data_IF_324149725120
#
_entry.id   IF_324149725120
#
_cell.length_a   1.000
_cell.length_b   1.000
_cell.length_c   1.000
_cell.angle_alpha   90.00
_cell.angle_beta   90.00
_cell.angle_gamma   90.00
#
_symmetry.space_group_name_H-M   'P 1'
#
loop_
_entity.id
_entity.type
_entity.pdbx_description
1 polymer ?
#
# COMPACT_ATOMS: atom_id res chain seq x y z
N UNK A 1 -21.93 -9.20 14.92
CA UNK A 1 -22.62 -9.51 13.51
C UNK A 1 -23.54 -10.77 13.10
N UNK A 2 -23.53 -12.14 13.81
CA UNK A 2 -24.59 -12.88 13.51
C UNK A 2 -24.07 -13.69 12.32
N UNK A 3 -23.20 -13.75 11.26
CA UNK A 3 -23.29 -14.49 9.94
C UNK A 3 -22.77 -15.96 10.95
N UNK A 4 -23.45 -16.85 10.66
CA UNK A 4 -23.35 -18.16 10.44
C UNK A 4 -22.55 -19.16 9.04
N UNK A 5 -21.62 -19.39 8.82
CA UNK A 5 -20.92 -19.80 8.13
C UNK A 5 -20.74 -19.25 6.40
N UNK A 6 -20.11 -18.41 6.31
CA UNK A 6 -19.93 -17.63 4.66
C UNK A 6 -18.91 -18.87 3.92
N UNK A 7 -19.53 -18.51 3.00
CA UNK A 7 -19.14 -19.50 1.41
C UNK A 7 -17.92 -18.70 0.66
N UNK A 8 -18.04 -17.68 0.88
CA UNK A 8 -16.83 -16.57 0.18
C UNK A 8 -16.38 -15.61 0.79
N UNK A 9 -15.79 -14.55 0.80
CA UNK A 9 -14.93 -13.67 1.43
C UNK A 9 -13.61 -13.44 -0.32
N UNK A 10 -13.96 -12.09 -0.40
CA UNK A 10 -13.07 -11.49 -1.04
C UNK A 10 -12.16 -10.50 -0.18
N UNK A 11 -11.01 -10.04 -0.78
CA UNK A 11 -10.30 -8.95 -0.25
C UNK A 11 -9.77 -8.37 -1.65
N UNK A 12 -9.96 -7.61 -2.00
CA UNK A 12 -9.71 -7.00 -2.97
C UNK A 12 -8.49 -5.35 -1.84
N UNK A 13 -7.06 -5.49 -2.47
CA UNK A 13 -6.56 -5.12 -1.45
C UNK A 13 -5.77 -3.68 -2.36
N UNK A 14 -5.29 -2.37 -1.75
CA UNK A 14 -5.49 -1.30 -2.10
C UNK A 14 -6.11 0.14 -1.71
N UNK A 15 -5.88 1.07 -2.87
CA UNK A 15 -6.92 1.97 -2.96
C UNK A 15 -8.09 2.01 -3.77
N UNK A 16 -9.19 2.06 -3.59
CA UNK A 16 -10.43 2.33 -4.36
C UNK A 16 -10.33 3.57 -5.32
N UNK A 17 -10.77 3.30 -7.12
CA UNK A 17 -10.93 4.32 -7.40
C UNK A 17 -11.25 5.83 -7.25
N UNK A 18 -12.57 5.95 -6.18
CA UNK A 18 -12.74 7.06 -6.06
C UNK A 18 -11.51 7.55 -4.81
N UNK A 19 -10.62 6.99 -3.73
CA UNK A 19 -10.23 7.30 -3.31
C UNK A 19 -8.56 8.24 -4.19
N UNK A 20 -8.23 7.05 -5.05
CA UNK A 20 -7.31 8.01 -6.00
C UNK A 20 -7.97 9.12 -6.91
N UNK A 21 -9.24 9.02 -7.01
CA UNK A 21 -9.57 10.15 -8.26
C UNK A 21 -9.73 11.49 -7.10
N UNK A 22 -10.27 11.62 -5.53
CA UNK A 22 -10.08 12.66 -4.92
C UNK A 22 -8.59 13.10 -4.55
N UNK A 23 -8.46 13.78 -5.64
CA UNK A 23 -7.31 15.07 -5.55
C UNK A 23 -7.04 15.65 -4.52
N UNK A 24 -7.59 16.10 -3.32
CA UNK A 24 -7.45 16.71 -2.32
C UNK A 24 -6.71 16.01 -1.19
N UNK A 25 -6.43 14.48 -1.43
CA UNK A 25 -6.36 13.77 -0.70
C UNK A 25 -4.54 13.26 -0.92
N UNK A 26 -4.23 13.58 -1.88
CA UNK A 26 -2.42 13.27 -1.89
C UNK A 26 -2.26 11.74 -2.53
N UNK A 27 -3.39 11.37 -2.77
CA UNK A 27 -2.93 10.05 -3.08
C UNK A 27 -2.37 10.10 -4.92
N UNK A 28 -2.93 10.88 -5.57
CA UNK A 28 -2.53 11.29 -6.99
C UNK A 28 -1.41 12.12 -7.29
N UNK A 29 -0.41 11.98 -8.07
CA UNK A 29 0.92 13.31 -8.00
C UNK A 29 0.26 14.13 -9.04
N UNK A 30 -0.80 14.17 -9.82
CA UNK A 30 -1.60 15.00 -10.72
C UNK A 30 -1.91 16.13 -10.35
N UNK A 31 -1.98 16.43 -8.63
CA UNK A 31 -1.91 17.62 -8.16
C UNK A 31 -1.19 17.84 -7.48
N UNK A 32 0.44 18.66 -7.47
CA UNK A 32 1.25 18.39 -6.56
C UNK A 32 0.87 19.56 -5.28
N UNK A 33 -0.04 20.85 -5.24
CA UNK A 33 -0.62 21.50 -4.77
C UNK A 33 -1.42 20.96 -3.49
N UNK A 34 -1.77 19.41 -3.98
CA UNK A 34 -2.42 18.92 -3.04
C UNK A 34 -2.06 18.82 -1.68
N UNK A 35 -2.77 18.31 -0.51
CA UNK A 35 -1.89 18.24 1.23
C UNK A 35 -1.73 16.81 1.20
N UNK A 36 -0.20 16.43 1.27
CA UNK A 36 0.12 15.13 1.49
C UNK A 36 -0.83 14.31 3.13
N UNK A 37 -2.09 14.40 2.50
CA UNK A 37 -3.00 13.52 3.91
C UNK A 37 -2.79 12.27 3.37
N UNK A 38 -2.82 10.77 2.64
CA UNK A 38 -2.94 10.07 2.92
C UNK A 38 -3.44 8.49 3.44
N UNK A 39 -4.24 9.24 4.46
CA UNK A 39 -5.22 8.52 4.87
C UNK A 39 -6.68 7.95 3.99
N UNK A 40 -6.82 6.50 4.31
CA UNK A 40 -7.45 5.96 3.67
C UNK A 40 -8.79 6.50 4.62
N UNK A 41 -9.04 6.83 5.72
CA UNK A 41 -10.13 6.62 6.66
C UNK A 41 -9.80 8.11 7.34
N UNK A 42 -10.25 9.26 7.16
CA UNK A 42 -10.55 10.84 7.85
C UNK A 42 -10.67 10.89 9.43
N UNK A 43 -11.34 10.06 9.43
CA UNK A 43 -12.64 10.47 10.53
C UNK A 43 -12.06 9.52 11.61
N UNK A 44 -11.29 8.16 11.63
CA UNK A 44 -10.65 7.39 12.55
C UNK A 44 -9.12 7.92 12.73
N UNK A 45 -8.59 8.08 11.39
CA UNK A 45 -7.17 7.95 11.21
C UNK A 45 -6.82 9.56 11.82
N UNK A 46 -5.61 9.73 13.03
CA UNK A 46 -5.07 11.16 13.16
C UNK A 46 -3.81 11.71 12.55
N UNK A 47 -3.38 10.44 11.65
CA UNK A 47 -1.69 10.74 11.66
C UNK A 47 -1.93 11.00 9.65
N UNK A 48 -1.14 11.97 9.08
CA UNK A 48 -1.18 12.04 8.17
C UNK A 48 0.43 11.24 7.68
N UNK A 49 0.19 11.45 6.28
CA UNK A 49 1.76 11.09 5.92
C UNK A 49 2.88 12.37 6.05
N UNK A 50 2.21 13.46 5.86
CA UNK A 50 3.03 14.95 6.38
C UNK A 50 3.24 14.82 7.76
N UNK A 51 2.85 14.36 8.51
CA UNK A 51 3.13 13.81 10.04
C UNK A 51 3.98 13.24 9.88
N UNK A 52 3.91 11.72 9.53
CA UNK A 52 4.86 10.54 9.39
C UNK A 52 6.44 11.41 8.60
N UNK A 53 6.55 11.87 7.69
CA UNK A 53 7.86 12.46 7.06
C UNK A 53 8.34 13.37 7.56
N UNK A 54 7.77 14.23 8.67
CA UNK A 54 8.03 15.38 9.23
C UNK A 54 8.22 14.85 10.81
N UNK A 55 8.05 13.94 11.56
CA UNK A 55 7.80 13.88 12.75
C UNK A 55 9.00 12.28 13.17
N UNK A 56 8.72 11.02 12.22
CA UNK A 56 9.60 10.21 12.28
C UNK A 56 11.28 10.49 12.29
N UNK A 57 12.00 9.51 12.78
CA UNK A 57 13.36 9.99 13.01
C UNK A 57 13.73 8.99 12.03
N UNK A 58 15.67 8.87 11.76
CA UNK A 58 15.87 8.65 10.83
C UNK A 58 15.53 7.10 10.34
N UNK A 59 16.09 6.34 11.63
CA UNK A 59 15.80 4.69 11.44
C UNK A 59 14.71 4.39 10.96
N UNK A 60 13.59 5.03 11.60
CA UNK A 60 12.01 4.68 11.61
C UNK A 60 11.79 5.14 10.23
N UNK A 61 12.22 6.35 9.43
CA UNK A 61 12.04 6.42 7.93
C UNK A 61 12.26 5.32 7.18
N UNK A 62 14.00 4.57 7.17
CA UNK A 62 14.46 3.90 6.96
C UNK A 62 13.65 2.24 6.84
N UNK A 63 13.20 2.30 8.05
CA UNK A 63 12.21 0.85 8.37
C UNK A 63 10.98 1.08 7.19
N UNK A 64 10.37 2.33 7.23
CA UNK A 64 9.14 2.43 6.31
C UNK A 64 9.30 2.42 4.85
N UNK A 65 10.43 2.88 4.61
CA UNK A 65 10.93 3.24 3.36
C UNK A 65 11.08 1.48 2.74
N UNK A 66 11.83 0.60 3.76
CA UNK A 66 12.17 -0.46 3.69
C UNK A 66 11.29 -1.85 3.03
N UNK A 67 10.03 -1.11 3.48
CA UNK A 67 8.91 -2.33 3.38
C UNK A 67 8.86 -2.48 1.69
N UNK A 68 8.84 -1.64 0.90
CA UNK A 68 8.12 -1.30 -0.58
C UNK A 68 10.11 -0.99 -1.84
N UNK A 69 11.32 -0.72 -0.68
CA UNK A 69 12.32 -0.39 -1.41
C UNK A 69 13.21 -1.37 -0.58
N UNK A 70 14.57 -1.09 -1.86
CA UNK A 70 16.21 -1.89 -1.04
C UNK A 70 16.50 -0.59 -0.10
N UNK A 71 17.35 -1.44 0.74
CA UNK A 71 17.95 -0.63 1.73
C UNK A 71 18.80 0.74 1.35
N UNK A 72 19.13 0.56 0.55
CA UNK A 72 20.34 1.78 -0.27
C UNK A 72 19.69 3.32 -0.72
N UNK A 73 18.47 2.81 -1.45
CA UNK A 73 17.06 3.67 -1.78
C UNK A 73 16.74 4.27 -0.01
N UNK A 74 15.81 3.42 0.24
CA UNK A 74 15.48 4.17 1.54
C UNK A 74 16.54 4.53 2.20
N UNK A 75 17.49 4.13 2.51
CA UNK A 75 18.51 5.10 3.62
C UNK A 75 18.69 6.10 2.40
N UNK A 76 19.03 6.27 1.29
CA UNK A 76 19.10 7.49 0.13
C UNK A 76 17.77 8.36 1.25
N UNK A 77 17.09 8.06 0.51
CA UNK A 77 15.73 8.68 0.92
C UNK A 77 15.37 9.53 1.95
N UNK A 78 15.40 8.63 3.25
CA UNK A 78 15.38 9.03 4.51
C UNK A 78 16.14 10.21 5.06
N UNK A 79 17.02 10.03 4.28
CA UNK A 79 18.38 11.22 4.62
C UNK A 79 17.85 12.57 3.98
N UNK A 80 17.21 12.50 2.36
CA UNK A 80 16.24 13.08 1.84
C UNK A 80 15.24 14.13 2.36
N UNK A 81 14.86 13.76 2.88
CA UNK A 81 13.50 13.59 3.89
C UNK A 81 13.77 14.39 4.91
N UNK A 82 15.02 13.71 5.96
CA UNK A 82 15.41 15.09 7.21
C UNK A 82 16.17 15.88 6.61
N UNK A 83 17.12 16.15 5.83
CA UNK A 83 17.71 17.64 5.04
C UNK A 83 16.34 18.57 4.40
N UNK A 84 15.49 17.95 3.70
CA UNK A 84 14.25 18.93 3.49
C UNK A 84 13.18 19.63 4.61
N UNK A 85 12.88 18.64 5.58
CA UNK A 85 12.50 19.31 6.63
C UNK A 85 12.82 20.05 7.67
N UNK A 86 14.49 20.21 7.61
CA UNK A 86 14.97 21.08 8.26
C UNK A 86 14.75 22.46 7.88
N UNK A 87 15.06 22.26 6.60
CA UNK A 87 14.70 23.83 5.95
C UNK A 87 13.28 24.07 5.63
N UNK A 88 12.13 23.24 5.17
CA UNK A 88 10.77 23.38 5.23
C UNK A 88 9.75 22.20 5.62
N UNK A 89 8.71 22.39 6.44
CA UNK A 89 8.09 21.67 6.69
C UNK A 89 7.61 21.12 5.44
N UNK A 90 7.22 19.07 4.78
CA UNK A 90 6.89 18.75 3.87
C UNK A 90 5.33 18.44 4.34
N UNK A 91 5.15 19.34 2.72
CA UNK A 91 3.01 19.35 3.46
C UNK A 91 2.21 19.18 2.35
N UNK A 92 3.17 19.46 1.16
CA UNK A 92 2.32 18.61 0.16
C UNK A 92 2.41 17.86 -0.95
N UNK A 93 1.91 17.04 -1.97
CA UNK A 93 2.66 16.36 -2.91
C UNK A 93 3.88 16.72 -3.38
N UNK A 94 3.89 18.37 -3.55
CA UNK A 94 5.13 18.85 -4.62
C UNK A 94 6.30 18.68 -3.49
N UNK A 95 5.73 18.97 -2.36
CA UNK A 95 7.16 18.48 -1.33
C UNK A 95 7.84 17.23 -1.64
N UNK A 96 6.72 16.52 -1.49
CA UNK A 96 7.38 14.81 -1.47
C UNK A 96 7.91 14.31 -2.72
N UNK A 97 7.62 14.77 -3.70
CA UNK A 97 8.23 14.90 -4.88
C UNK A 97 9.90 15.07 -5.34
N UNK A 98 9.60 16.50 -5.17
CA UNK A 98 10.85 16.91 -4.98
C UNK A 98 12.17 15.95 -3.91
N UNK A 99 11.77 15.62 -2.62
CA UNK A 99 12.37 14.76 -2.07
C UNK A 99 12.64 13.31 -2.92
N UNK A 100 11.85 13.16 -3.81
CA UNK A 100 12.02 11.99 -4.54
C UNK A 100 12.64 11.71 -5.65
N UNK A 101 12.97 13.35 -6.20
CA UNK A 101 13.96 13.48 -6.94
C UNK A 101 15.44 12.81 -7.24
N UNK A 102 15.85 12.18 -8.01
CA UNK A 102 17.38 11.65 -8.00
C UNK A 102 17.56 9.93 -7.73
N UNK A 103 16.19 10.01 -7.25
CA UNK A 103 16.00 8.46 -6.81
C UNK A 103 15.95 7.55 -7.87
N UNK A 104 16.56 6.25 -8.35
CA UNK A 104 17.17 5.36 -8.90
C UNK A 104 15.65 4.68 -9.07
N UNK A 105 14.97 5.06 -9.95
CA UNK A 105 13.63 3.93 -10.89
C UNK A 105 13.91 3.33 -11.03
N UNK A 106 12.71 2.04 -11.52
CA UNK A 106 12.64 0.78 -12.37
C UNK A 106 12.35 1.73 -13.32
N UNK A 107 12.71 1.07 -14.71
CA UNK A 107 12.16 1.66 -16.03
C UNK A 107 11.00 1.15 -15.82
N UNK A 108 10.18 2.59 -16.25
CA UNK A 108 8.60 2.84 -16.51
C UNK A 108 7.58 2.76 -15.35
N UNK A 109 8.40 2.97 -14.04
CA UNK A 109 8.06 3.68 -13.26
C UNK A 109 8.54 4.53 -12.66
N UNK A 110 7.44 5.73 -12.12
CA UNK A 110 7.55 7.43 -11.40
C UNK A 110 8.33 6.77 -10.47
N UNK A 111 9.50 7.35 -10.45
CA UNK A 111 10.57 7.24 -9.33
C UNK A 111 9.65 7.51 -8.07
N UNK A 112 8.70 8.38 -7.34
CA UNK A 112 8.07 8.72 -6.13
C UNK A 112 7.21 7.36 -6.26
N UNK A 113 6.81 6.27 -7.25
CA UNK A 113 5.43 5.56 -6.85
C UNK A 113 5.93 4.73 -5.80
N UNK A 114 7.40 4.35 -5.40
CA UNK A 114 7.63 3.52 -4.08
C UNK A 114 7.39 4.39 -2.95
N UNK A 115 7.93 5.42 -3.11
CA UNK A 115 8.26 6.80 -2.01
C UNK A 115 6.42 6.54 -0.86
N UNK A 116 5.86 6.80 -2.21
CA UNK A 116 4.15 7.24 -1.68
C UNK A 116 3.46 5.88 -1.96
N UNK A 117 4.02 4.87 -2.11
CA UNK A 117 3.76 3.36 -1.96
C UNK A 117 3.91 3.07 -0.08
N UNK A 118 5.28 3.40 0.41
CA UNK A 118 5.35 2.93 1.36
C UNK A 118 4.52 4.05 2.25
N UNK A 119 4.52 5.39 2.14
CA UNK A 119 4.36 6.49 2.88
C UNK A 119 2.59 5.81 3.25
N UNK A 120 1.79 5.34 2.12
CA UNK A 120 0.33 4.60 2.01
C UNK A 120 0.25 3.82 3.13
N UNK A 121 0.97 2.68 2.82
CA UNK A 121 1.14 1.87 3.72
C UNK A 121 1.37 1.92 5.33
N UNK A 122 1.77 3.36 5.59
CA UNK A 122 2.64 3.27 7.09
C UNK A 122 1.00 4.08 7.54
N UNK A 123 0.48 4.95 7.13
CA UNK A 123 -0.44 5.80 7.41
C UNK A 123 -1.67 5.00 7.79
N UNK A 124 -2.04 4.15 6.89
CA UNK A 124 -3.28 3.05 6.72
C UNK A 124 -2.80 1.75 7.93
N UNK A 125 -1.56 1.41 7.70
CA UNK A 125 -1.65 0.66 8.57
C UNK A 125 -1.55 -0.95 7.86
N UNK A 126 -1.63 -0.58 6.66
CA UNK A 126 -2.26 -2.00 5.35
C UNK A 126 -1.75 -3.43 5.94
N UNK A 127 -0.48 -3.63 6.07
CA UNK A 127 -0.09 -5.05 6.58
C UNK A 127 -0.50 -5.49 7.72
N UNK A 128 -0.41 -4.26 8.68
CA UNK A 128 -0.80 -5.18 10.18
C UNK A 128 -2.05 -5.39 9.96
N UNK A 129 -3.28 -4.43 9.75
CA UNK A 129 -4.39 -4.83 8.76
C UNK A 129 -5.04 -6.10 8.60
N UNK A 130 -3.90 -6.29 7.19
CA UNK A 130 -4.13 -7.41 6.54
C UNK A 130 -3.73 -8.90 7.66
N UNK A 131 -2.88 -8.71 8.07
CA UNK A 131 -2.28 -10.06 8.86
C UNK A 131 -3.25 -9.87 10.68
N UNK A 132 -4.13 -9.33 10.63
CA UNK A 132 -4.96 -9.25 11.88
C UNK A 132 -6.33 -9.80 11.32
N UNK A 133 -6.84 -9.47 9.86
CA UNK A 133 -8.06 -9.63 9.19
C UNK A 133 -8.22 -11.12 8.68
N UNK A 134 -6.93 -11.43 7.87
CA UNK A 134 -6.71 -12.89 7.11
C UNK A 134 -7.36 -13.59 8.51
N UNK A 135 -6.80 -13.91 9.52
CA UNK A 135 -6.88 -15.31 10.21
C UNK A 135 -8.90 -15.07 10.46
N UNK A 136 -9.34 -13.98 11.18
CA UNK A 136 -10.52 -13.38 11.57
C UNK A 136 -11.63 -14.04 10.40
N UNK A 137 -11.11 -13.24 9.29
CA UNK A 137 -12.08 -13.78 7.65
C UNK A 137 -11.94 -15.51 7.89
N UNK A 138 -10.99 -15.87 7.85
CA UNK A 138 -10.79 -17.27 6.90
C UNK A 138 -11.42 -18.38 8.39
N UNK A 139 -11.62 -17.52 9.76
CA UNK A 139 -11.90 -18.55 10.75
C UNK A 139 -13.87 -18.87 10.39
N UNK A 140 -14.36 -17.22 9.83
CA UNK A 140 -15.95 -17.38 9.26
C UNK A 140 -16.64 -18.25 8.34
N UNK A 141 -15.26 -18.60 7.40
CA UNK A 141 -15.77 -19.46 6.58
C UNK A 141 -16.21 -20.84 7.31
N UNK A 142 -17.28 -21.50 6.05
CA UNK A 142 -17.97 -22.71 6.41
C UNK A 142 -16.70 -23.61 6.01
N UNK A 143 -16.99 -25.05 6.04
CA UNK A 143 -15.70 -26.22 5.18
C UNK A 143 -16.50 -25.73 3.65
N UNK A 144 -15.42 -26.18 3.16
CA UNK A 144 -15.28 -26.13 1.37
C UNK A 144 -15.44 -24.55 1.24
N UNK A 145 -15.74 -23.01 2.03
CA UNK A 145 -15.68 -21.79 1.75
C UNK A 145 -14.35 -21.09 1.49
N UNK A 146 -14.05 -20.24 0.61
CA UNK A 146 -13.48 -19.68 0.10
C UNK A 146 -12.67 -18.47 0.40
N UNK A 147 -11.43 -17.87 0.77
CA UNK A 147 -11.13 -16.99 1.11
C UNK A 147 -10.22 -16.38 -0.10
N UNK A 148 -10.50 -15.41 -1.09
CA UNK A 148 -9.55 -14.90 -2.08
C UNK A 148 -9.14 -13.87 -1.67
N UNK A 149 -8.00 -13.54 -2.17
CA UNK A 149 -6.69 -12.26 -1.57
C UNK A 149 -6.28 -11.51 -2.92
N UNK A 150 -6.65 -10.59 -3.70
CA UNK A 150 -6.36 -9.35 -5.13
C UNK A 150 -5.02 -8.63 -3.84
N UNK A 151 -3.33 -8.76 -4.31
CA UNK A 151 -2.35 -8.37 -3.74
C UNK A 151 -2.32 -7.15 -5.10
N UNK A 152 -1.20 -6.39 -4.82
CA UNK A 152 -0.79 -5.55 -5.86
C UNK A 152 0.60 -5.15 -5.71
N UNK A 153 1.12 -5.99 -4.61
CA UNK A 153 2.52 -5.41 -3.89
C UNK A 153 2.81 -6.74 -3.29
N UNK A 154 4.31 -7.16 -3.55
CA UNK A 154 4.92 -7.98 -2.96
C UNK A 154 4.88 -8.35 -1.52
N UNK A 155 4.41 -6.95 -0.50
CA UNK A 155 4.31 -7.10 0.77
C UNK A 155 2.55 -7.65 1.49
N UNK A 156 2.24 -7.75 0.29
CA UNK A 156 0.43 -8.26 1.00
C UNK A 156 0.83 -9.52 0.08
N UNK A 157 1.13 -10.22 -0.34
CA UNK A 157 1.71 -11.49 -1.32
C UNK A 157 2.05 -12.07 -0.07
N UNK A 158 3.50 -11.60 0.36
CA UNK A 158 4.24 -12.14 1.56
C UNK A 158 3.08 -12.37 2.96
N UNK A 159 2.55 -11.71 3.62
CA UNK A 159 1.62 -11.77 4.03
C UNK A 159 0.28 -13.01 4.04
N UNK A 160 -0.18 -12.87 2.85
CA UNK A 160 -0.97 -14.13 2.33
C UNK A 160 -0.48 -15.44 2.41
N UNK A 161 0.90 -15.05 1.59
CA UNK A 161 2.02 -16.34 1.95
C UNK A 161 2.45 -17.25 3.03
N UNK A 162 2.42 -16.19 4.07
CA UNK A 162 2.65 -16.28 5.33
C UNK A 162 1.64 -16.96 6.05
N UNK A 163 0.39 -16.69 5.73
CA UNK A 163 -0.73 -17.25 6.34
C UNK A 163 -0.81 -18.40 5.80
N UNK A 164 -1.29 -18.97 4.85
CA UNK A 164 -1.30 -20.23 4.38
C UNK A 164 -0.61 -20.41 3.40
N UNK A 165 0.02 -21.75 3.39
CA UNK A 165 0.95 -22.47 2.41
C UNK A 165 -0.31 -23.30 0.98
N UNK A 166 -1.48 -23.52 1.82
CA UNK A 166 -2.59 -24.32 0.83
C UNK A 166 -3.44 -23.11 0.63
N UNK A 167 -2.98 -22.74 -1.00
CA UNK A 167 -3.55 -21.98 -1.99
C UNK A 167 -3.39 -22.32 -3.23
N UNK A 168 -4.49 -21.47 -3.80
CA UNK A 168 -4.09 -21.73 -5.75
C UNK A 168 -3.76 -20.17 -6.27
N UNK A 169 -3.03 -19.97 -7.27
CA UNK A 169 -2.79 -19.02 -7.50
C UNK A 169 -0.93 -18.71 -7.02
N UNK A 170 -0.60 -17.70 -7.85
CA UNK A 170 -1.25 -16.45 -8.10
C UNK A 170 -1.91 -16.56 -9.90
N UNK A 171 -3.16 -16.12 -9.56
CA UNK A 171 -3.50 -16.23 -11.10
C UNK A 171 -3.66 -14.86 -10.96
N UNK A 172 -2.89 -14.44 -12.75
CA UNK A 172 -2.59 -13.07 -12.65
C UNK A 172 -3.57 -12.24 -14.02
N UNK A 173 -3.66 -11.32 -14.11
CA UNK A 173 -4.59 -10.67 -15.47
C UNK A 173 -3.72 -11.01 -16.99
N UNK A 174 -4.25 -11.20 -17.50
CA UNK A 174 -4.06 -10.70 -18.70
C UNK A 174 -3.90 -10.31 -19.65
N UNK A 175 -2.96 -9.85 -20.82
CA UNK A 175 -2.12 -8.84 -21.50
C UNK A 175 -3.26 -7.57 -22.02
N UNK A 176 -5.10 -8.64 -22.38
CA UNK A 176 -5.77 -8.03 -22.56
C UNK A 176 -6.61 -6.92 -21.61
N UNK A 177 -6.87 -8.11 -19.94
CA UNK A 177 -7.31 -7.18 -19.40
C UNK A 177 -6.21 -5.85 -18.86
N UNK A 178 -5.10 -6.10 -18.84
CA UNK A 178 -3.64 -4.57 -18.53
C UNK A 178 -3.88 -3.86 -19.19
N UNK A 179 -4.24 -4.29 -20.78
CA UNK A 179 -4.56 -2.84 -21.91
C UNK A 179 -6.00 -2.24 -21.43
N UNK A 180 -7.18 -2.90 -21.47
CA UNK A 180 -8.33 -2.33 -20.89
C UNK A 180 -8.20 -1.88 -19.39
N UNK A 181 -7.24 -2.24 -18.58
CA UNK A 181 -6.97 -1.80 -16.87
C UNK A 181 -5.52 -1.80 -16.77
N UNK A 182 -4.82 -0.66 -17.35
CA UNK A 182 -3.19 -0.75 -16.51
C UNK A 182 -3.12 -0.86 -15.45
N UNK A 183 -4.23 -0.76 -14.41
CA UNK A 183 -3.64 -0.99 -12.95
C UNK A 183 -3.92 -2.31 -11.95
N UNK A 184 -4.90 -3.64 -13.08
CA UNK A 184 -4.22 -4.48 -12.74
C UNK A 184 -3.08 -5.38 -12.75
N UNK A 185 -2.52 -4.80 -13.73
CA UNK A 185 -0.68 -5.28 -13.84
C UNK A 185 -0.11 -5.74 -13.01
N UNK A 186 -0.25 -4.97 -11.71
CA UNK A 186 0.35 -5.90 -10.20
C UNK A 186 -0.41 -6.82 -9.51
N UNK A 187 -1.68 -7.02 -9.99
CA UNK A 187 -2.68 -7.73 -9.56
C UNK A 187 -2.58 -9.35 -9.77
N UNK A 188 -2.48 -9.55 -8.30
CA UNK A 188 -2.28 -11.58 -8.13
C UNK A 188 -3.19 -11.86 -7.32
N UNK A 189 -3.85 -12.58 -8.02
CA UNK A 189 -5.37 -13.37 -7.20
C UNK A 189 -4.58 -14.72 -6.06
N UNK A 190 -4.94 -15.04 -4.92
CA UNK A 190 -4.84 -16.02 -3.92
C UNK A 190 -5.93 -16.60 -3.71
N UNK A 191 -6.58 -17.71 -3.60
CA UNK A 191 -8.03 -18.58 -2.96
C UNK A 191 -7.23 -18.99 -1.99
N UNK A 192 -8.09 -19.27 -1.62
CA UNK A 192 -7.75 -20.57 0.07
C UNK A 192 -8.72 -20.88 0.75
N UNK A 193 -8.55 -22.08 0.09
CA UNK A 193 -10.09 -22.62 0.60
C UNK A 193 -10.04 -23.65 2.20
N UNK A 194 -10.93 -23.75 2.78
CA UNK A 194 -11.24 -24.01 4.03
C UNK A 194 -11.20 -25.36 4.24
N UNK A 195 -10.82 -25.67 4.78
CA UNK A 195 -10.70 -27.72 4.59
C UNK A 195 -11.78 -27.65 6.06
#
# INVERSE_FOLDING_TARGET
>A
NGFNKIDGILFDLGVSNLQLMDEARGFSFSNPGAQLDMRIDKDFQGITGANLLNVLRKDQLEEMFSKVMDKGSSRWLAKRVLGKREMEPIKTVGDFLEVCEGLRGKARLNQATLPFLALRIAVNSELENLKEALPKAFDLLGVGGKLLVITFHSKEEEVVKSFSKNFVGPIKPTMDEIEKNPRARSAELFVLIKK
#
